data_IF_740389643341
#
_entry.id   IF_740389643341
#
_cell.length_a   1.000
_cell.length_b   1.000
_cell.length_c   1.000
_cell.angle_alpha   90.00
_cell.angle_beta   90.00
_cell.angle_gamma   90.00
#
_symmetry.space_group_name_H-M   'P 1'
#
loop_
_entity.id
_entity.type
_entity.pdbx_description
1 polymer ?
#
# COMPACT_ATOMS: atom_id res chain seq x y z
N UNK A 1 -9.90 31.40 -9.51
CA UNK A 1 -10.29 30.09 -9.92
C UNK A 1 -10.29 28.87 -8.32
N UNK A 2 -11.14 28.53 -7.86
CA UNK A 2 -10.93 27.83 -6.58
C UNK A 2 -10.84 26.56 -6.70
N UNK A 3 -9.73 25.22 -6.53
CA UNK A 3 -10.42 23.72 -6.60
C UNK A 3 -11.40 23.44 -6.01
N UNK A 4 -12.19 22.93 -6.51
CA UNK A 4 -12.91 21.86 -6.14
C UNK A 4 -12.38 21.57 -5.25
N UNK A 5 -13.07 21.23 -3.99
CA UNK A 5 -13.14 20.30 -2.23
C UNK A 5 -13.73 19.04 -3.01
N UNK A 6 -12.79 18.05 -3.26
CA UNK A 6 -13.61 16.69 -3.76
C UNK A 6 -14.13 15.55 -2.38
N UNK A 7 -15.53 16.51 -2.14
CA UNK A 7 -15.98 15.54 -1.03
C UNK A 7 -15.80 13.91 -1.82
N UNK A 8 -14.62 13.23 -0.66
CA UNK A 8 -14.67 12.13 -0.71
C UNK A 8 -16.14 11.35 -0.41
N UNK A 9 -16.68 10.33 -0.93
CA UNK A 9 -18.02 9.91 -0.82
C UNK A 9 -17.37 9.11 1.12
N UNK A 10 -18.14 9.22 1.56
CA UNK A 10 -18.49 8.44 3.44
C UNK A 10 -18.85 7.00 3.08
N UNK A 11 -18.13 6.64 2.47
CA UNK A 11 -17.91 4.44 1.89
C UNK A 11 -17.96 3.65 3.32
N UNK A 12 -19.03 3.58 3.69
CA UNK A 12 -19.23 2.33 4.60
C UNK A 12 -18.23 1.28 4.55
N UNK A 13 -18.20 0.91 5.60
CA UNK A 13 -16.79 0.31 5.79
C UNK A 13 -17.06 -1.23 4.50
N UNK A 14 -18.49 -2.02 4.75
CA UNK A 14 -18.60 -3.11 3.85
C UNK A 14 -18.96 -2.78 2.25
N UNK A 15 -18.86 -1.53 2.21
CA UNK A 15 -18.70 -0.97 0.73
C UNK A 15 -17.06 -0.73 -0.14
N UNK A 16 -16.27 -0.35 1.44
CA UNK A 16 -15.10 -0.48 1.20
C UNK A 16 -14.41 -1.42 0.63
N UNK A 17 -14.73 -2.85 1.62
CA UNK A 17 -14.49 -3.92 1.71
C UNK A 17 -15.00 -4.38 0.11
N UNK A 18 -15.74 -4.38 -0.37
CA UNK A 18 -16.36 -5.10 -1.77
C UNK A 18 -15.90 -4.26 -2.40
N UNK A 19 -15.40 -3.22 -2.53
CA UNK A 19 -14.25 -2.17 -3.70
C UNK A 19 -13.01 -2.69 -3.87
N UNK A 20 -12.33 -2.75 -2.56
CA UNK A 20 -11.15 -3.16 -2.23
C UNK A 20 -10.80 -4.85 -2.80
N UNK A 21 -11.88 -5.83 -2.64
CA UNK A 21 -11.95 -6.76 -3.11
C UNK A 21 -12.22 -7.44 -4.65
N UNK A 22 -12.73 -6.12 -5.24
CA UNK A 22 -13.22 -6.18 -6.55
C UNK A 22 -11.92 -5.60 -7.33
N UNK A 23 -11.03 -4.89 -6.88
CA UNK A 23 -9.62 -4.40 -7.16
C UNK A 23 -8.88 -5.62 -7.35
N UNK A 24 -9.25 -6.12 -6.24
CA UNK A 24 -7.41 -7.14 -5.79
C UNK A 24 -8.08 -8.33 -7.02
N UNK A 25 -8.94 -8.83 -7.23
CA UNK A 25 -9.41 -10.03 -7.97
C UNK A 25 -8.93 -9.13 -9.59
N UNK A 26 -9.35 -7.89 -10.11
CA UNK A 26 -8.76 -7.67 -11.33
C UNK A 26 -7.33 -7.55 -11.44
N UNK A 27 -6.08 -7.46 -10.06
CA UNK A 27 -4.76 -7.26 -9.54
C UNK A 27 -3.79 -8.60 -10.05
N UNK A 28 -3.32 -8.71 -11.15
CA UNK A 28 -2.17 -10.52 -11.01
C UNK A 28 -1.80 -10.90 -10.27
N UNK A 29 -1.07 -9.59 -8.85
CA UNK A 29 -0.43 -10.51 -8.12
C UNK A 29 -1.60 -10.55 -6.79
N UNK A 30 -2.91 -9.62 -6.61
CA UNK A 30 -3.54 -9.58 -5.33
C UNK A 30 -5.04 -10.79 -5.87
N UNK A 31 -5.00 -11.16 -6.94
CA UNK A 31 -6.15 -11.90 -7.88
C UNK A 31 -5.89 -13.45 -6.91
N UNK A 32 -5.03 -14.07 -7.26
CA UNK A 32 -4.39 -15.10 -5.98
C UNK A 32 -4.51 -15.40 -4.89
N UNK A 33 -4.50 -14.42 -4.11
CA UNK A 33 -4.96 -13.99 -2.45
C UNK A 33 -6.42 -15.26 -2.00
N UNK A 34 -5.93 -16.12 -1.33
CA UNK A 34 -7.53 -16.32 -1.02
C UNK A 34 -8.51 -15.79 0.29
N UNK A 35 -9.38 -15.46 -0.05
CA UNK A 35 -10.65 -14.48 0.38
C UNK A 35 -9.75 -14.12 2.25
N UNK A 36 -9.34 -15.37 2.62
CA UNK A 36 -9.64 -15.46 4.34
C UNK A 36 -8.37 -14.63 4.59
N UNK A 37 -7.35 -14.35 3.35
CA UNK A 37 -6.23 -13.03 4.00
C UNK A 37 -6.58 -11.72 4.01
N UNK A 38 -7.88 -11.64 3.79
CA UNK A 38 -8.50 -10.44 3.68
C UNK A 38 -8.53 -9.60 5.33
N UNK A 39 -8.54 -10.66 6.16
CA UNK A 39 -8.39 -10.49 7.39
C UNK A 39 -6.93 -10.21 7.86
N UNK A 40 -6.11 -10.24 7.65
CA UNK A 40 -4.65 -9.52 8.01
C UNK A 40 -4.13 -8.82 7.29
N UNK A 41 -4.55 -8.75 5.59
CA UNK A 41 -3.89 -7.81 4.86
C UNK A 41 -4.71 -6.33 4.56
N UNK A 42 -6.07 -6.66 4.39
CA UNK A 42 -6.93 -5.04 4.17
C UNK A 42 -8.06 -4.66 5.73
N UNK A 43 -8.80 -5.47 6.07
CA UNK A 43 -9.44 -5.66 7.37
C UNK A 43 -8.80 -5.13 8.82
N UNK A 44 -7.44 -4.96 8.63
CA UNK A 44 -6.79 -3.92 9.98
C UNK A 44 -6.53 -2.63 9.76
N UNK A 45 -6.37 -2.41 7.84
CA UNK A 45 -6.15 -1.04 7.52
C UNK A 45 -7.70 -0.42 7.54
N UNK A 46 -8.74 -1.28 7.36
CA UNK A 46 -9.98 -0.48 7.48
C UNK A 46 -10.72 -0.24 8.72
N UNK A 47 -10.08 -0.79 9.52
CA UNK A 47 -10.77 -0.63 11.10
C UNK A 47 -9.73 0.64 11.53
N UNK A 48 -8.85 1.17 11.20
CA UNK A 48 -7.76 2.33 11.69
C UNK A 48 -8.48 3.34 10.70
N UNK A 49 -9.18 2.99 9.85
CA UNK A 49 -9.27 4.28 8.76
C UNK A 49 -7.84 4.79 7.85
N UNK A 50 -7.07 3.67 8.03
CA UNK A 50 -5.70 3.54 7.52
C UNK A 50 -5.64 2.90 5.72
N UNK A 51 -6.64 3.44 5.05
CA UNK A 51 -6.86 3.00 3.71
C UNK A 51 -7.33 3.96 2.89
N UNK A 52 -7.77 4.31 1.52
CA UNK A 52 -7.39 5.56 0.38
C UNK A 52 -8.15 4.07 -0.93
N UNK A 53 -9.27 4.70 -1.48
CA UNK A 53 -9.50 4.55 -2.72
C UNK A 53 -9.99 4.99 -3.67
N UNK A 54 -9.32 4.99 -4.72
CA UNK A 54 -9.71 6.23 -5.74
C UNK A 54 -10.57 5.91 -6.92
N UNK A 55 -10.98 7.02 -7.37
CA UNK A 55 -11.83 6.72 -8.13
C UNK A 55 -11.64 7.32 -9.73
N UNK A 56 -12.15 6.94 -10.62
CA UNK A 56 -12.19 7.88 -12.18
C UNK A 56 -13.40 8.60 -12.24
N UNK A 57 -13.50 8.89 -12.96
CA UNK A 57 -14.34 10.84 -13.40
C UNK A 57 -15.38 10.30 -13.47
N UNK A 58 -15.88 8.73 -13.42
CA UNK A 58 -17.39 8.40 -13.51
C UNK A 58 -17.56 7.02 -12.58
N UNK A 59 -16.80 7.27 -11.57
CA UNK A 59 -16.72 7.16 -9.72
C UNK A 59 -16.60 5.80 -9.93
N UNK A 60 -16.49 4.67 -10.79
CA UNK A 60 -15.59 3.62 -10.93
C UNK A 60 -14.47 3.32 -9.89
N UNK A 61 -14.51 2.58 -8.90
CA UNK A 61 -12.75 2.36 -8.08
C UNK A 61 -11.91 1.62 -8.97
N UNK A 62 -10.79 2.40 -8.76
CA UNK A 62 -9.64 2.19 -9.76
C UNK A 62 -7.83 1.79 -9.55
N UNK A 63 -8.22 2.20 -7.86
CA UNK A 63 -7.27 1.40 -7.13
C UNK A 63 -7.27 2.12 -5.70
N UNK A 64 -6.68 1.05 -4.42
CA UNK A 64 -6.37 1.68 -3.47
C UNK A 64 -5.27 1.21 -2.81
N UNK A 65 -4.86 2.00 -1.36
CA UNK A 65 -3.78 1.73 -1.31
C UNK A 65 -3.97 1.71 0.41
N UNK A 66 -3.63 0.92 1.35
CA UNK A 66 -3.85 0.41 2.71
C UNK A 66 -2.17 0.77 3.40
N UNK A 67 -2.15 0.85 4.49
CA UNK A 67 -1.07 1.93 5.18
C UNK A 67 -1.07 1.24 7.05
N UNK A 68 0.08 1.10 7.55
CA UNK A 68 0.32 0.88 9.08
C UNK A 68 1.37 2.27 9.02
N UNK A 69 0.76 2.40 10.76
CA UNK A 69 1.45 3.06 11.29
C UNK A 69 2.35 2.40 12.51
N UNK A 70 3.75 2.20 12.22
CA UNK A 70 4.12 0.62 13.26
C UNK A 70 4.74 1.71 14.41
N UNK A 71 5.21 0.84 15.29
CA UNK A 71 6.51 1.46 16.47
C UNK A 71 7.41 0.18 15.98
N UNK A 72 8.68 0.50 16.51
CA UNK A 72 9.77 0.14 16.30
C UNK A 72 9.88 -1.98 16.00
N UNK A 73 9.64 -2.00 17.28
CA UNK A 73 9.23 -3.77 17.56
C UNK A 73 8.47 -3.97 16.68
N UNK A 74 7.16 -3.82 15.85
CA UNK A 74 6.13 -4.27 14.71
C UNK A 74 6.91 -4.15 13.43
N UNK A 75 7.70 -3.31 13.27
CA UNK A 75 8.64 -2.80 11.96
C UNK A 75 9.62 -3.74 11.83
N UNK A 76 10.72 -4.52 12.93
CA UNK A 76 10.94 -5.39 12.59
C UNK A 76 10.96 -6.90 12.41
N UNK A 77 9.64 -6.97 13.72
CA UNK A 77 8.80 -8.11 13.60
C UNK A 77 8.38 -8.29 12.09
N UNK A 78 8.47 -7.53 11.19
CA UNK A 78 7.97 -7.67 10.00
C UNK A 78 9.65 -7.48 9.01
N UNK A 79 10.33 -7.06 9.37
CA UNK A 79 11.58 -7.09 8.78
C UNK A 79 12.07 -8.31 8.61
N UNK A 80 12.52 -9.06 9.82
CA UNK A 80 13.00 -10.54 9.92
C UNK A 80 11.56 -11.64 9.82
N UNK A 81 10.74 -11.72 9.55
CA UNK A 81 9.83 -12.47 8.75
C UNK A 81 8.94 -13.22 9.83
N UNK A 82 9.14 -12.84 11.09
CA UNK A 82 8.36 -13.08 12.52
C UNK A 82 6.98 -13.40 12.75
N UNK A 83 6.63 -13.43 12.01
CA UNK A 83 5.02 -13.42 11.66
C UNK A 83 3.95 -12.11 11.00
N UNK A 84 2.80 -12.42 11.61
CA UNK A 84 1.78 -10.94 11.06
C UNK A 84 2.06 -10.28 12.22
N UNK A 85 1.17 -8.98 11.67
CA UNK A 85 0.91 -7.95 12.88
C UNK A 85 -0.41 -8.58 13.70
N UNK A 86 -0.52 -7.95 14.87
CA UNK A 86 -1.83 -8.16 15.49
C UNK A 86 -2.43 -6.30 15.23
N UNK A 87 -3.81 -6.33 15.00
CA UNK A 87 -4.55 -5.39 15.36
C UNK A 87 -3.81 -4.30 15.61
N UNK A 88 -4.05 -4.36 17.20
CA UNK A 88 -3.42 -3.07 17.94
C UNK A 88 -1.64 -2.67 17.31
N UNK A 89 -0.56 -3.32 16.80
CA UNK A 89 0.09 -3.22 16.05
C UNK A 89 0.41 -2.54 14.65
N UNK A 90 -0.66 -2.33 14.52
CA UNK A 90 -1.34 -1.90 13.12
C UNK A 90 -1.38 0.22 12.93
N UNK A 91 -1.50 0.78 14.35
CA UNK A 91 -1.33 2.08 14.76
C UNK A 91 -0.61 2.17 15.82
N UNK A 92 0.37 1.40 16.12
CA UNK A 92 1.43 1.61 17.03
C UNK A 92 2.35 2.72 16.77
N UNK A 93 2.90 3.06 16.14
CA UNK A 93 3.97 4.44 16.28
C UNK A 93 4.25 5.08 14.87
N UNK A 94 5.27 5.45 14.63
CA UNK A 94 5.55 6.54 13.63
C UNK A 94 5.86 5.98 12.03
N UNK A 95 6.51 4.44 11.96
CA UNK A 95 6.93 4.16 10.85
C UNK A 95 6.11 3.45 10.01
N UNK A 96 5.94 5.01 9.01
CA UNK A 96 5.10 4.40 8.12
C UNK A 96 5.44 2.85 7.30
N UNK A 97 4.13 2.16 6.87
CA UNK A 97 4.45 0.58 6.04
C UNK A 97 3.10 0.93 4.94
N UNK A 98 3.31 0.97 4.31
CA UNK A 98 2.35 0.67 2.80
C UNK A 98 2.29 -0.86 2.85
N UNK A 99 0.63 -0.80 3.20
CA UNK A 99 0.58 -2.77 3.39
C UNK A 99 0.44 -3.36 2.24
N UNK A 100 -0.89 -2.57 1.04
CA UNK A 100 -1.03 -2.99 0.47
C UNK A 100 -1.46 -1.25 -0.74
N UNK A 101 -1.26 -1.84 -2.25
CA UNK A 101 -1.42 -1.08 -3.37
C UNK A 101 -1.46 -1.69 -4.43
N UNK A 102 -2.95 -1.19 -4.82
CA UNK A 102 -3.68 -1.91 -5.82
C UNK A 102 -4.14 -0.99 -7.06
N UNK A 103 -4.04 -1.33 -8.47
CA UNK A 103 -4.23 -0.61 -9.22
C UNK A 103 -4.01 -0.80 -10.87
N UNK A 104 -4.99 -1.89 -10.90
CA UNK A 104 -5.24 -3.18 -11.65
C UNK A 104 -5.19 -2.18 -13.58
N UNK A 105 -5.63 -1.31 -13.69
CA UNK A 105 -5.79 -0.45 -14.85
C UNK A 105 -4.89 0.97 -14.93
N UNK A 106 -3.73 0.97 -14.41
CA UNK A 106 -2.76 2.15 -14.78
C UNK A 106 -2.99 3.05 -14.37
N UNK A 107 -3.83 3.09 -13.43
CA UNK A 107 -3.63 4.21 -12.43
C UNK A 107 -2.43 4.54 -11.33
N UNK A 108 -1.42 3.91 -11.69
CA UNK A 108 -0.40 3.77 -10.32
C UNK A 108 0.02 5.11 -9.89
N UNK A 109 0.67 5.63 -11.26
CA UNK A 109 1.30 6.89 -11.48
C UNK A 109 0.67 7.62 -10.48
N UNK A 110 -0.61 8.45 -11.24
CA UNK A 110 -1.40 9.07 -10.32
C UNK A 110 -2.12 8.63 -8.57
N UNK A 111 -2.05 7.65 -8.38
CA UNK A 111 -2.49 7.02 -6.95
C UNK A 111 -0.93 7.63 -5.77
N UNK A 112 0.39 7.06 -7.16
CA UNK A 112 1.65 7.69 -6.08
C UNK A 112 1.85 8.83 -5.93
N UNK A 113 1.53 9.78 -6.75
CA UNK A 113 1.73 10.84 -6.63
C UNK A 113 0.59 11.58 -5.81
N UNK A 114 -0.50 11.10 -5.89
CA UNK A 114 -1.19 11.96 -4.55
C UNK A 114 -0.98 11.14 -3.10
N UNK A 115 -0.52 9.90 -3.00
CA UNK A 115 0.03 9.25 -1.37
C UNK A 115 1.31 10.25 -1.23
N UNK A 116 1.68 10.96 -2.45
CA UNK A 116 3.81 11.59 -2.12
C UNK A 116 3.39 13.00 -1.80
N UNK A 117 2.64 13.56 -2.40
CA UNK A 117 2.23 14.95 -2.67
C UNK A 117 1.25 15.32 -1.38
N UNK A 118 -0.02 14.56 -1.38
CA UNK A 118 -1.16 14.94 -0.32
C UNK A 118 -1.66 14.10 0.59
N UNK A 119 -1.58 12.71 1.17
CA UNK A 119 -1.50 11.84 1.83
C UNK A 119 -0.74 11.45 2.93
N UNK A 120 0.78 11.53 2.45
CA UNK A 120 1.85 11.74 3.18
C UNK A 120 3.20 12.91 2.12
N UNK A 121 3.52 13.64 2.28
CA UNK A 121 4.16 14.43 1.97
C UNK A 121 5.24 14.89 2.37
N UNK A 122 5.33 15.02 3.94
CA UNK A 122 6.19 15.01 4.80
C UNK A 122 6.84 13.48 5.40
N UNK A 123 6.42 12.54 4.71
CA UNK A 123 6.87 11.12 5.52
C UNK A 123 7.68 10.28 4.25
N UNK A 124 8.20 9.72 5.14
CA UNK A 124 9.07 8.10 4.81
C UNK A 124 8.23 6.84 4.79
N UNK A 125 8.35 6.14 3.91
CA UNK A 125 7.37 4.88 3.85
C UNK A 125 8.30 3.86 3.95
N UNK A 126 8.04 2.37 3.96
CA UNK A 126 8.58 1.10 3.58
C UNK A 126 7.56 0.53 2.85
N UNK A 127 7.87 -0.47 2.53
CA UNK A 127 6.86 -1.70 1.88
C UNK A 127 7.82 -3.45 1.58
N UNK A 128 7.09 -4.11 1.61
CA UNK A 128 7.50 -5.20 1.47
C UNK A 128 7.09 -6.11 -0.20
N UNK A 129 8.10 -6.64 -1.00
CA UNK A 129 7.57 -7.50 -1.89
C UNK A 129 7.98 -9.14 -1.27
N UNK A 130 6.80 -9.63 -1.64
CA UNK A 130 7.20 -10.97 -1.09
C UNK A 130 7.05 -11.74 -2.04
N UNK A 131 7.91 -13.26 -1.89
CA UNK A 131 7.80 -14.22 -3.49
C UNK A 131 6.46 -15.09 -2.74
N UNK A 132 5.95 -16.27 -3.68
CA UNK A 132 4.38 -16.50 -3.47
C UNK A 132 4.71 -17.51 -2.29
N UNK A 133 5.69 -17.74 -1.50
CA UNK A 133 5.86 -18.55 -0.25
C UNK A 133 5.53 -18.03 0.72
N UNK A 134 5.18 -16.16 0.34
CA UNK A 134 5.07 -15.28 1.44
C UNK A 134 6.08 -14.85 1.93
N UNK A 135 7.74 -15.72 1.44
CA UNK A 135 8.83 -15.05 2.03
C UNK A 135 9.26 -13.68 1.59
N UNK A 136 10.13 -12.70 2.41
CA UNK A 136 10.56 -11.64 2.01
C UNK A 136 11.45 -11.30 0.51
N UNK A 137 11.23 -11.22 -0.63
CA UNK A 137 12.03 -11.06 -1.47
C UNK A 137 12.67 -9.60 -1.28
N UNK A 138 11.74 -8.47 -0.88
CA UNK A 138 12.20 -7.48 -0.82
C UNK A 138 11.79 -6.07 -0.25
N UNK A 139 12.92 -5.05 0.12
CA UNK A 139 12.39 -4.34 1.30
C UNK A 139 12.04 -2.92 0.03
N UNK A 140 11.34 -2.33 0.09
CA UNK A 140 11.06 -0.79 -0.39
C UNK A 140 11.01 0.16 -0.01
N UNK A 141 11.81 1.43 -0.16
CA UNK A 141 11.37 2.74 0.61
C UNK A 141 10.98 3.45 -0.35
N UNK A 142 10.04 4.67 0.24
CA UNK A 142 9.19 5.70 -0.40
C UNK A 142 9.57 7.36 0.50
N UNK A 143 9.17 7.85 -0.45
CA UNK A 143 9.40 9.34 0.09
C UNK A 143 8.33 10.07 -0.38
N UNK A 144 7.63 11.06 0.14
CA UNK A 144 7.26 12.03 -0.17
C UNK A 144 7.66 13.39 -0.61
N UNK A 145 7.08 14.02 -1.32
CA UNK A 145 7.66 15.02 -1.85
C UNK A 145 8.67 16.48 -1.60
N UNK A 146 7.93 16.68 0.06
CA UNK A 146 8.62 17.51 1.08
C UNK A 146 9.85 16.55 2.01
N UNK A 147 9.74 15.69 2.12
CA UNK A 147 10.63 14.73 2.69
C UNK A 147 12.13 15.09 2.81
N UNK A 148 12.56 15.90 3.30
CA UNK A 148 14.15 16.68 3.21
C UNK A 148 15.34 15.11 3.58
N UNK A 149 15.08 14.22 4.71
CA UNK A 149 16.13 13.47 5.11
C UNK A 149 16.68 12.53 3.85
N UNK A 150 17.82 11.75 3.94
CA UNK A 150 18.03 11.01 3.24
C UNK A 150 17.74 9.41 3.89
N UNK A 151 16.70 8.72 2.95
CA UNK A 151 16.88 7.41 3.16
C UNK A 151 17.73 6.43 3.08
N UNK A 152 18.84 7.07 2.77
CA UNK A 152 20.54 5.95 2.94
C UNK A 152 20.66 5.46 4.11
N UNK A 153 20.50 6.02 4.78
CA UNK A 153 21.17 6.07 6.49
C UNK A 153 20.50 3.96 6.54
N UNK A 154 19.02 4.44 6.88
CA UNK A 154 17.91 3.58 7.19
C UNK A 154 18.36 2.37 6.21
N UNK A 155 19.00 2.61 4.66
CA UNK A 155 18.90 1.25 3.91
C UNK A 155 20.07 0.70 4.31
N UNK A 156 21.24 1.20 4.50
CA UNK A 156 22.79 0.56 4.88
C UNK A 156 22.45 -0.20 6.35
N UNK A 157 21.69 0.53 7.23
CA UNK A 157 21.65 -0.39 8.57
C UNK A 157 20.65 -1.82 8.07
N UNK A 158 19.09 -2.12 7.78
CA UNK A 158 18.83 -3.04 7.30
C UNK A 158 19.06 -3.95 6.52
N UNK A 159 20.72 -3.62 5.04
CA UNK A 159 21.27 -4.27 4.75
C UNK A 159 22.48 -4.71 5.61
N UNK A 160 22.61 -4.32 6.29
CA UNK A 160 23.78 -4.83 7.25
C UNK A 160 23.63 -5.67 8.51
N UNK A 161 21.61 -5.62 8.82
CA UNK A 161 21.23 -6.52 9.93
C UNK A 161 20.64 -8.08 9.13
N UNK A 162 20.66 -7.56 8.04
CA UNK A 162 19.54 -9.18 7.34
C UNK A 162 20.39 -10.08 6.84
N UNK A 163 21.98 -10.08 6.92
CA UNK A 163 23.07 -10.87 6.27
C UNK A 163 22.87 -11.55 5.28
N UNK A 164 21.86 -10.91 3.76
CA UNK A 164 21.39 -11.32 2.82
C UNK A 164 21.81 -10.07 2.24
N UNK A 165 21.98 -9.83 0.97
CA UNK A 165 22.41 -8.83 0.02
C UNK A 165 20.82 -8.39 -0.40
N UNK A 166 19.41 -8.01 0.44
CA UNK A 166 18.10 -7.65 -0.42
C UNK A 166 18.73 -6.24 -1.03
N UNK A 167 18.80 -6.44 -2.37
CA UNK A 167 18.87 -5.47 -3.21
C UNK A 167 17.92 -4.56 -2.83
N UNK A 168 18.26 -3.57 -2.26
CA UNK A 168 17.56 -2.23 -2.23
C UNK A 168 17.71 -1.49 -3.30
N UNK A 169 16.20 -1.06 -3.63
CA UNK A 169 16.28 -0.16 -4.82
C UNK A 169 15.08 0.78 -4.44
N UNK A 170 14.69 2.27 -5.30
CA UNK A 170 14.20 3.08 -5.43
C UNK A 170 12.82 2.42 -6.21
N UNK A 171 11.79 2.28 -6.18
CA UNK A 171 10.92 1.90 -7.08
C UNK A 171 10.96 2.74 -7.76
N UNK A 172 10.89 2.67 -9.00
CA UNK A 172 10.62 3.78 -10.45
C UNK A 172 8.55 3.02 -10.49
N UNK A 173 7.59 3.80 -10.74
CA UNK A 173 6.89 2.87 -10.96
C UNK A 173 6.99 2.23 -12.24
N UNK A 174 6.29 0.83 -12.10
CA UNK A 174 6.29 -0.21 -13.51
C UNK A 174 5.60 -0.19 -14.01
N UNK A 175 5.56 -0.81 -15.24
CA UNK A 175 4.90 -0.23 -16.69
C UNK A 175 3.26 -0.21 -15.85
N UNK A 176 2.50 0.85 -16.66
CA UNK A 176 1.01 1.31 -16.16
C UNK A 176 0.36 -0.42 -16.84
N UNK A 177 -0.13 -1.00 -16.18
CA UNK A 177 -1.46 -2.18 -16.89
C UNK A 177 -1.99 -1.57 -18.19
N UNK A 178 -1.72 -2.28 -19.03
CA UNK A 178 -2.91 -1.59 -20.61
C UNK A 178 -4.41 -2.27 -19.95
N UNK A 179 -4.43 -3.11 -19.28
CA UNK A 179 -6.00 -3.68 -18.87
C UNK A 179 -6.73 -2.77 -18.83
N UNK A 180 -8.27 -2.46 -19.77
CA UNK A 180 -9.31 -1.36 -19.41
C UNK A 180 -10.45 -2.11 -18.08
N UNK A 181 -10.63 -0.75 -17.37
CA UNK A 181 -11.83 -1.04 -16.69
C UNK A 181 -12.67 -2.00 -17.39
N UNK A 182 -13.36 -3.09 -16.67
CA UNK A 182 -14.49 -3.94 -17.18
C UNK A 182 -16.03 -3.21 -16.78
N UNK A 183 -16.81 -3.18 -17.90
CA UNK A 183 -17.96 -2.37 -17.79
C UNK A 183 -18.90 -2.62 -16.52
N UNK A 184 -19.26 -1.83 -16.40
CA UNK A 184 -20.61 -2.24 -14.76
C UNK A 184 -21.31 -3.32 -14.98
N UNK A 185 -20.85 -4.58 -14.45
CA UNK A 185 -21.64 -5.82 -14.19
C UNK A 185 -21.17 -7.00 -14.80
N UNK A 186 -19.87 -6.73 -15.44
CA UNK A 186 -19.26 -7.77 -15.90
C UNK A 186 -18.23 -8.32 -15.49
N UNK A 187 -18.17 -9.95 -14.95
CA UNK A 187 -16.96 -10.36 -13.92
C UNK A 187 -15.28 -10.51 -14.49
#
# INVERSE_FOLDING_TARGET
MVMSSSISPNIEYHEALGMMMWLMKHADYHGQWPLWSVDKDVLPALLHGQSKIYFDENRNPVGFATWAWLNEDAKQKLLNDEGDLQLSQWKGGNHLMFADFVAPWGHTKNILNDLRGNVFPRNRAFSLGRHKDGSIRKVYYWKGFEFKESITKEQHEIASLTGRNKKIQRVRPTKTSTRRIPPNGEP
#
